data_IF_930015175814
#
_entry.id   IF_930015175814
#
_cell.length_a   1.000
_cell.length_b   1.000
_cell.length_c   1.000
_cell.angle_alpha   90.00
_cell.angle_beta   90.00
_cell.angle_gamma   90.00
#
_symmetry.space_group_name_H-M   'P 1'
#
loop_
_entity.id
_entity.type
_entity.pdbx_description
1 polymer ?
#
# COMPACT_ATOMS: atom_id res chain seq x y z
N UNK A 1 -24.86 26.95 -11.73
CA UNK A 1 -24.15 25.93 -11.47
C UNK A 1 -22.79 25.41 -12.09
N UNK A 2 -21.68 26.08 -12.02
CA UNK A 2 -20.33 25.36 -12.45
C UNK A 2 -20.11 23.68 -11.91
N UNK A 3 -20.52 22.92 -13.15
CA UNK A 3 -20.32 21.27 -12.67
C UNK A 3 -18.57 21.26 -12.79
N UNK A 4 -18.06 21.40 -11.28
CA UNK A 4 -16.55 20.94 -11.41
C UNK A 4 -16.11 19.78 -11.65
N UNK A 5 -15.95 19.44 -13.26
CA UNK A 5 -15.47 18.11 -13.52
C UNK A 5 -14.55 17.38 -13.25
N UNK A 6 -14.61 16.40 -11.95
CA UNK A 6 -13.99 16.21 -10.68
C UNK A 6 -12.92 15.32 -11.89
N UNK A 7 -12.01 15.36 -12.48
CA UNK A 7 -11.25 14.23 -12.95
C UNK A 7 -10.70 12.98 -12.24
N UNK A 8 -11.72 12.19 -12.70
CA UNK A 8 -11.18 10.34 -11.91
C UNK A 8 -9.59 10.31 -12.23
N UNK A 9 -8.82 9.54 -11.12
CA UNK A 9 -7.86 8.97 -11.39
C UNK A 9 -7.94 7.91 -10.45
N UNK A 10 -7.79 6.84 -10.92
CA UNK A 10 -7.93 5.51 -10.60
C UNK A 10 -6.11 4.69 -10.43
N UNK A 11 -6.01 3.99 -9.91
CA UNK A 11 -4.59 3.39 -9.62
C UNK A 11 -4.90 1.91 -9.78
N UNK A 12 -4.02 1.12 -10.39
CA UNK A 12 -3.02 -0.15 -9.87
C UNK A 12 -2.16 0.42 -9.06
N UNK A 13 -1.78 -0.98 -7.89
CA UNK A 13 -1.26 -1.02 -6.86
C UNK A 13 -0.24 -1.86 -6.42
N UNK A 14 0.01 -3.38 -7.41
CA UNK A 14 0.09 -4.29 -7.29
C UNK A 14 1.96 -4.08 -6.36
N UNK A 15 1.69 -5.18 -5.39
CA UNK A 15 2.83 -5.55 -4.73
C UNK A 15 4.10 -6.70 -5.64
N UNK A 16 4.90 -6.95 -6.62
CA UNK A 16 5.95 -7.51 -6.85
C UNK A 16 6.45 -8.64 -6.38
N UNK A 17 5.85 -9.74 -5.19
CA UNK A 17 6.49 -10.22 -4.47
C UNK A 17 6.15 -11.91 -4.89
N UNK A 18 5.37 -12.14 -6.19
CA UNK A 18 4.89 -12.91 -7.07
C UNK A 18 4.27 -13.26 -8.11
N UNK A 19 3.84 -13.71 -8.44
CA UNK A 19 2.73 -13.63 -9.84
C UNK A 19 1.40 -13.42 -9.24
N UNK A 20 0.86 -12.76 -9.70
CA UNK A 20 -0.67 -12.05 -9.65
C UNK A 20 -1.88 -13.27 -9.86
N UNK A 21 -2.44 -13.43 -8.15
CA UNK A 21 -3.85 -14.11 -8.89
C UNK A 21 -4.87 -13.72 -9.14
N UNK A 22 -5.54 -14.62 -9.83
CA UNK A 22 -7.27 -13.96 -9.96
C UNK A 22 -7.60 -13.16 -9.51
N UNK A 23 -7.61 -12.96 -7.54
CA UNK A 23 -8.41 -11.93 -6.83
C UNK A 23 -7.55 -10.43 -6.99
N UNK A 24 -6.11 -10.42 -7.14
CA UNK A 24 -5.49 -9.53 -7.92
C UNK A 24 -6.06 -8.47 -9.23
N UNK A 25 -6.02 -9.54 -10.19
CA UNK A 25 -6.45 -8.88 -11.16
C UNK A 25 -7.86 -8.93 -11.33
N UNK A 26 -8.95 -9.29 -10.39
CA UNK A 26 -10.15 -8.60 -10.38
C UNK A 26 -10.27 -7.26 -9.61
N UNK A 27 -9.57 -7.14 -8.38
CA UNK A 27 -10.12 -5.73 -8.03
C UNK A 27 -8.64 -4.70 -8.95
N UNK A 28 -7.97 -5.44 -9.56
CA UNK A 28 -7.55 -4.41 -10.69
C UNK A 28 -8.60 -3.89 -11.81
N UNK A 29 -9.56 -4.99 -12.08
CA UNK A 29 -10.60 -4.65 -13.23
C UNK A 29 -11.28 -3.78 -12.71
N UNK A 30 -11.85 -4.01 -11.61
CA UNK A 30 -12.99 -3.25 -10.88
C UNK A 30 -12.29 -1.79 -10.75
N UNK A 31 -11.29 -1.41 -10.28
CA UNK A 31 -10.67 -0.02 -10.14
C UNK A 31 -10.00 0.45 -12.14
N UNK A 32 -10.38 -0.31 -12.53
CA UNK A 32 -9.72 0.01 -14.20
C UNK A 32 -11.07 0.38 -14.65
N UNK A 33 -12.39 -0.22 -14.86
CA UNK A 33 -13.84 -0.08 -14.97
C UNK A 33 -14.32 0.92 -14.52
N UNK A 34 -14.19 1.48 -13.36
CA UNK A 34 -14.36 2.38 -12.44
C UNK A 34 -14.16 3.66 -12.88
N UNK A 35 -12.49 3.85 -13.42
CA UNK A 35 -11.99 4.87 -13.47
C UNK A 35 -12.39 5.28 -15.48
N UNK A 36 -12.33 4.08 -16.12
CA UNK A 36 -12.47 4.66 -17.89
C UNK A 36 -13.84 4.71 -17.70
N UNK A 37 -14.88 4.23 -16.84
CA UNK A 37 -16.21 4.20 -17.49
C UNK A 37 -16.44 5.67 -17.44
N UNK A 38 -16.32 6.55 -16.54
CA UNK A 38 -16.01 7.86 -15.96
C UNK A 38 -15.34 8.75 -17.33
N UNK A 39 -14.20 8.57 -18.09
CA UNK A 39 -13.14 9.64 -18.93
C UNK A 39 -11.90 9.69 -17.99
N UNK A 40 -11.86 8.93 -16.73
CA UNK A 40 -11.09 8.69 -16.23
C UNK A 40 -9.24 8.27 -16.25
N UNK A 41 -8.53 8.91 -15.69
CA UNK A 41 -6.63 8.01 -15.86
C UNK A 41 -6.53 7.22 -14.79
N UNK A 42 -5.85 6.18 -15.39
CA UNK A 42 -5.09 5.01 -14.17
C UNK A 42 -3.57 5.18 -14.56
N UNK A 43 -3.10 5.16 -13.16
CA UNK A 43 -1.86 5.52 -12.87
C UNK A 43 -1.58 3.90 -12.36
N UNK A 44 -0.42 3.27 -13.32
CA UNK A 44 0.50 2.12 -12.12
C UNK A 44 1.12 2.52 -11.41
N UNK A 45 1.62 2.15 -9.88
CA UNK A 45 1.92 2.02 -8.85
C UNK A 45 2.96 0.69 -8.08
N UNK A 46 4.32 0.40 -8.67
CA UNK A 46 4.68 -0.48 -8.38
C UNK A 46 5.18 -0.76 -6.60
N UNK A 47 4.59 -1.47 -5.56
CA UNK A 47 5.07 -0.72 -4.63
C UNK A 47 5.85 -2.27 -4.35
N UNK A 48 7.31 -1.64 -4.41
CA UNK A 48 8.73 -2.63 -4.25
C UNK A 48 9.15 -2.41 -2.97
N UNK A 49 8.67 -1.63 -2.11
CA UNK A 49 9.73 -1.40 -0.66
C UNK A 49 10.31 -2.80 0.02
N UNK A 50 9.35 -3.91 -0.28
CA UNK A 50 10.26 -5.24 0.09
C UNK A 50 11.16 -5.34 -0.83
N UNK A 51 12.48 -5.13 -0.89
CA UNK A 51 13.62 -4.80 -1.90
C UNK A 51 13.49 -6.74 -2.12
N UNK A 52 13.67 -7.23 -0.83
CA UNK A 52 14.04 -9.17 -0.91
C UNK A 52 13.15 -9.98 -1.52
N UNK A 53 11.44 -9.50 -1.86
CA UNK A 53 10.67 -10.15 -2.48
C UNK A 53 10.09 -9.79 -3.73
N UNK A 54 10.68 -8.30 -3.66
CA UNK A 54 10.08 -7.52 -4.86
C UNK A 54 11.06 -7.41 -6.35
N UNK A 55 10.94 -8.99 -7.09
CA UNK A 55 12.04 -9.23 -8.07
C UNK A 55 11.72 -8.70 -9.11
N UNK A 56 12.73 -8.09 -9.80
CA UNK A 56 12.20 -7.55 -11.54
C UNK A 56 11.41 -8.48 -12.32
N UNK A 57 12.10 -9.77 -12.09
CA UNK A 57 10.91 -10.80 -13.12
C UNK A 57 9.57 -10.57 -12.93
N UNK A 58 9.09 -10.31 -11.18
CA UNK A 58 7.49 -10.12 -11.14
C UNK A 58 6.77 -8.63 -11.47
N UNK A 59 7.63 -7.73 -11.50
CA UNK A 59 7.35 -6.43 -12.08
C UNK A 59 7.22 -6.40 -13.39
N UNK A 60 7.74 -7.44 -14.22
CA UNK A 60 7.62 -7.34 -15.59
C UNK A 60 6.86 -8.48 -16.01
N UNK A 61 6.26 -9.65 -15.23
CA UNK A 61 5.28 -10.27 -15.34
C UNK A 61 3.67 -9.45 -15.07
N UNK A 62 3.87 -8.29 -14.13
CA UNK A 62 2.67 -7.77 -14.14
C UNK A 62 2.24 -6.87 -14.47
N UNK A 63 3.60 -6.25 -15.55
CA UNK A 63 2.97 -5.43 -16.28
C UNK A 63 2.69 -6.30 -17.65
N UNK A 64 3.01 -7.58 -17.90
CA UNK A 64 2.58 -8.33 -18.84
C UNK A 64 1.15 -8.68 -19.07
N UNK A 65 1.21 -9.26 -17.56
CA UNK A 65 -0.55 -9.65 -16.42
C UNK A 65 -1.47 -8.86 -17.16
N UNK A 66 -1.21 -7.38 -16.83
CA UNK A 66 -2.40 -6.36 -17.27
C UNK A 66 -2.25 -5.68 -18.49
N UNK A 67 -1.22 -5.75 -19.86
CA UNK A 67 -1.20 -5.80 -21.28
C UNK A 67 -2.33 -6.38 -21.56
N UNK A 68 -1.85 -7.96 -21.41
CA UNK A 68 -2.64 -9.03 -22.17
C UNK A 68 -4.12 -8.96 -21.73
N UNK A 69 -4.61 -8.67 -20.56
CA UNK A 69 -5.41 -8.55 -19.92
C UNK A 69 -6.33 -6.96 -20.50
N UNK A 70 -5.89 -6.32 -21.21
CA UNK A 70 -6.00 -5.19 -21.75
C UNK A 70 -6.42 -3.98 -20.24
N UNK A 71 -6.02 -4.35 -19.49
CA UNK A 71 -5.85 -3.20 -18.61
C UNK A 71 -4.78 -1.77 -18.05
N UNK A 72 -5.04 -1.10 -19.29
CA UNK A 72 -3.84 -0.17 -20.11
C UNK A 72 -3.61 1.05 -18.70
N UNK A 73 -2.83 1.45 -18.48
CA UNK A 73 -2.49 2.90 -17.50
C UNK A 73 -2.22 3.74 -18.16
N UNK A 74 -1.89 5.56 -18.05
CA UNK A 74 -1.40 6.39 -19.02
C UNK A 74 -1.07 6.60 -18.17
N UNK A 75 -0.38 6.50 -17.23
CA UNK A 75 0.96 7.33 -16.28
C UNK A 75 1.49 6.44 -15.58
N UNK A 76 2.95 6.47 -15.62
CA UNK A 76 3.24 5.50 -14.86
C UNK A 76 4.41 4.55 -16.36
N UNK A 77 5.25 3.24 -15.28
CA UNK A 77 4.87 2.48 -13.58
C UNK A 77 5.61 3.90 -12.86
N UNK A 78 5.32 4.00 -11.96
CA UNK A 78 5.79 4.85 -10.79
C UNK A 78 6.26 3.78 -9.78
N UNK A 79 7.84 3.63 -9.45
CA UNK A 79 8.55 2.95 -8.09
C UNK A 79 8.38 3.46 -7.02
N UNK A 80 7.74 2.59 -6.08
CA UNK A 80 8.06 3.23 -4.80
C UNK A 80 9.49 3.57 -4.15
N UNK A 81 10.24 2.10 -4.22
CA UNK A 81 11.95 2.59 -3.65
C UNK A 81 12.58 3.90 -4.34
N UNK A 82 11.67 4.27 -5.70
CA UNK A 82 12.77 5.95 -6.23
C UNK A 82 12.03 6.74 -5.14
N UNK A 83 11.11 6.48 -3.99
CA UNK A 83 10.50 7.51 -2.81
C UNK A 83 10.93 7.80 -1.95
N UNK A 84 12.26 7.13 -1.64
CA UNK A 84 12.77 6.82 -0.12
C UNK A 84 12.90 7.98 0.17
N UNK A 85 13.65 9.13 -0.23
CA UNK A 85 13.48 10.72 0.05
C UNK A 85 12.19 11.04 0.76
N UNK A 86 11.06 11.11 -0.72
CA UNK A 86 9.71 11.90 -0.13
C UNK A 86 9.39 10.83 1.18
N UNK A 87 9.08 9.57 1.06
CA UNK A 87 8.33 9.17 2.27
C UNK A 87 9.64 9.51 3.33
N UNK A 88 10.98 9.70 3.62
CA UNK A 88 11.78 9.93 4.50
C UNK A 88 11.39 11.64 5.42
N UNK A 89 11.13 12.42 4.34
CA UNK A 89 10.79 13.42 4.72
C UNK A 89 9.23 13.62 5.45
N UNK A 90 8.36 13.26 5.40
CA UNK A 90 7.39 12.47 5.67
C UNK A 90 7.22 12.46 7.20
N UNK A 91 7.97 11.39 6.96
CA UNK A 91 8.50 10.59 8.12
C UNK A 91 9.21 11.53 9.87
N UNK A 92 9.88 12.37 9.32
CA UNK A 92 10.62 13.46 10.20
C UNK A 92 9.54 14.39 10.53
N UNK A 93 8.71 14.24 9.76
CA UNK A 93 7.66 15.44 10.12
C UNK A 93 6.11 14.96 10.77
N UNK A 94 6.12 13.27 10.88
CA UNK A 94 5.31 12.73 11.99
C UNK A 94 6.11 12.21 13.30
N UNK A 95 7.41 12.25 13.28
CA UNK A 95 8.34 12.31 14.39
C UNK A 95 8.39 13.90 14.92
N UNK A 96 8.57 15.16 14.39
CA UNK A 96 8.58 16.22 15.08
C UNK A 96 7.56 16.55 15.75
N UNK A 97 6.59 16.26 15.15
CA UNK A 97 5.22 15.77 15.96
C UNK A 97 4.83 15.19 16.41
N UNK A 98 5.25 14.56 17.25
CA UNK A 98 4.81 13.30 18.07
C UNK A 98 4.06 12.87 18.03
N UNK A 99 4.26 12.34 16.71
CA UNK A 99 3.20 11.72 16.14
C UNK A 99 3.58 9.89 15.63
N UNK A 100 4.56 9.67 16.07
CA UNK A 100 5.60 8.25 15.90
C UNK A 100 5.83 7.87 17.31
N UNK A 101 5.84 6.26 17.57
CA UNK A 101 6.75 5.63 18.56
C UNK A 101 7.28 4.46 18.03
N UNK A 102 8.07 4.35 18.65
CA UNK A 102 8.90 2.56 18.21
C UNK A 102 7.47 1.38 18.88
N UNK A 103 7.58 0.40 18.11
CA UNK A 103 7.28 -0.17 18.56
C UNK A 103 7.47 -1.88 18.01
N UNK A 104 8.13 -2.36 19.59
CA UNK A 104 8.54 -3.86 19.29
C UNK A 104 7.75 -5.14 19.35
N UNK A 105 6.59 -5.04 19.08
CA UNK A 105 5.81 -6.35 18.92
C UNK A 105 6.10 -6.56 17.59
N UNK A 106 6.02 -7.93 17.49
CA UNK A 106 5.96 -9.18 16.30
C UNK A 106 4.84 -9.31 15.86
N UNK A 107 4.56 -9.90 14.90
CA UNK A 107 3.28 -10.47 14.57
C UNK A 107 2.07 -11.60 15.25
N UNK A 108 2.67 -12.39 15.96
CA UNK A 108 2.10 -13.33 16.92
C UNK A 108 2.16 -12.75 18.27
N UNK A 109 2.69 -11.31 18.62
CA UNK A 109 2.13 -10.51 19.95
C UNK A 109 0.94 -9.77 19.77
N UNK A 110 0.71 -9.20 18.17
CA UNK A 110 -0.11 -8.10 17.98
C UNK A 110 -1.01 -9.72 17.91
N UNK A 111 -1.32 -10.34 17.45
CA UNK A 111 -2.35 -11.28 17.36
C UNK A 111 -3.10 -12.32 18.72
N UNK A 112 -1.95 -12.21 19.71
CA UNK A 112 -2.42 -12.96 20.60
C UNK A 112 -3.04 -11.43 21.59
N UNK A 113 -2.16 -10.51 21.65
CA UNK A 113 -3.62 -9.29 21.82
C UNK A 113 -4.26 -8.92 21.69
N UNK A 114 -4.58 -9.17 20.49
CA UNK A 114 -6.08 -9.08 19.56
C UNK A 114 -7.04 -9.97 19.62
N UNK A 115 -6.81 -10.94 20.04
CA UNK A 115 -7.49 -12.39 19.72
C UNK A 115 -9.36 -11.95 19.83
N UNK A 116 -9.83 -12.00 18.80
CA UNK A 116 -10.89 -11.41 18.74
C UNK A 116 -12.10 -12.33 19.33
N UNK A 117 -12.95 -12.67 20.53
CA UNK A 117 -14.25 -12.96 21.05
C UNK A 117 -14.80 -12.66 19.20
N UNK A 118 -15.37 -14.07 19.16
CA UNK A 118 -16.05 -14.46 17.61
C UNK A 118 -17.24 -12.61 17.05
N UNK A 119 -16.50 -12.14 16.55
CA UNK A 119 -17.32 -11.23 15.71
C UNK A 119 -16.61 -9.55 15.73
N UNK A 120 -15.78 -9.59 16.59
CA UNK A 120 -15.25 -8.69 16.94
C UNK A 120 -13.71 -8.34 15.59
N UNK A 121 -13.29 -7.29 15.43
CA UNK A 121 -12.48 -6.48 14.72
C UNK A 121 -10.86 -6.51 15.10
N UNK A 122 -9.98 -7.12 14.80
CA UNK A 122 -8.51 -7.05 15.18
C UNK A 122 -8.26 -5.75 15.38
N UNK A 123 -8.11 -4.98 16.73
CA UNK A 123 -7.99 -3.79 17.11
C UNK A 123 -6.32 -3.65 17.88
N UNK A 124 -5.38 -3.05 17.27
CA UNK A 124 -3.71 -2.50 17.96
C UNK A 124 -4.01 -2.05 19.26
N UNK A 125 -3.79 -2.46 20.23
CA UNK A 125 -4.21 -2.55 21.56
C UNK A 125 -3.07 -1.08 21.63
N UNK A 126 -1.94 -1.11 21.49
CA UNK A 126 -1.29 0.76 21.18
C UNK A 126 -0.17 0.00 22.46
N UNK A 127 0.09 -1.11 22.55
CA UNK A 127 1.07 -1.69 23.67
C UNK A 127 2.25 -1.02 24.11
N UNK A 128 2.85 -0.63 22.96
CA UNK A 128 4.12 0.50 22.81
C UNK A 128 3.95 1.93 22.95
N UNK A 129 2.87 2.03 23.01
CA UNK A 129 2.96 3.50 22.82
C UNK A 129 2.85 4.07 24.22
N UNK A 130 2.60 3.68 25.01
CA UNK A 130 2.69 4.26 26.51
C UNK A 130 3.79 3.81 27.71
N UNK A 131 5.26 3.14 26.77
CA UNK A 131 6.27 2.87 27.31
C UNK A 131 6.62 4.08 27.42
N UNK A 132 7.88 3.86 28.72
CA UNK A 132 8.55 4.71 29.43
C UNK A 132 10.01 4.99 28.43
N UNK A 133 10.94 6.08 28.62
CA UNK A 133 11.98 5.62 28.10
C UNK A 133 13.29 4.81 28.44
N UNK A 134 12.67 4.86 29.68
CA UNK A 134 13.55 3.06 30.33
C UNK A 134 13.36 2.13 30.10
N UNK A 135 12.07 1.73 29.73
CA UNK A 135 11.40 0.58 28.60
C UNK A 135 11.57 0.54 27.28
N UNK A 136 12.17 1.72 27.04
CA UNK A 136 12.25 1.09 25.35
C UNK A 136 13.74 1.29 25.34
N UNK A 137 14.12 1.18 26.20
CA UNK A 137 16.17 0.94 26.23
C UNK A 137 16.13 -0.81 26.16
N UNK A 138 15.06 -1.62 27.06
CA UNK A 138 15.39 -2.22 27.51
C UNK A 138 15.04 -3.56 26.36
#
# INVERSE_FOLDING_TARGET
MENSNVHIKGRFAPSPTGRMHAGNIFSALVAWLVAKSQGGTMVLRVEDLDRERSKPQFIDAVQRDFETLGLTWDEGPYFQHNRDEAYQTAFDALVERGLVYPCFCTRADLHAASAPHHGEKLVYAGTCRALSAEQRAE
#
